data_IF_958187529677
#
_entry.id   IF_958187529677
#
_cell.length_a   1.000
_cell.length_b   1.000
_cell.length_c   1.000
_cell.angle_alpha   90.00
_cell.angle_beta   90.00
_cell.angle_gamma   90.00
#
_symmetry.space_group_name_H-M   'P 1'
#
loop_
_entity.id
_entity.type
_entity.pdbx_description
1 polymer ?
#
# COMPACT_ATOMS: atom_id res chain seq x y z
N UNK A 1 3.86 -20.24 7.20
CA UNK A 1 3.05 -21.30 6.88
C UNK A 1 3.26 -21.56 5.00
N UNK A 2 2.65 -22.34 4.84
CA UNK A 2 3.25 -22.87 3.24
C UNK A 2 2.28 -23.42 2.82
N UNK A 3 1.68 -23.35 1.17
CA UNK A 3 0.26 -23.73 0.49
C UNK A 3 1.07 -23.95 -0.77
N UNK A 4 0.44 -24.97 -1.45
CA UNK A 4 0.78 -25.40 -2.78
C UNK A 4 -0.04 -24.64 -4.07
N UNK A 5 -1.27 -23.89 -3.48
CA UNK A 5 -1.89 -22.89 -4.10
C UNK A 5 -1.77 -21.39 -3.32
N UNK A 6 -2.58 -20.92 -2.99
CA UNK A 6 -3.23 -19.15 -2.43
C UNK A 6 -2.98 -19.56 -0.91
N UNK A 7 -2.61 -18.47 -0.61
CA UNK A 7 -3.12 -17.86 0.93
C UNK A 7 -2.53 -18.89 1.73
N UNK A 8 -0.80 -18.85 1.52
CA UNK A 8 -0.21 -19.59 2.98
C UNK A 8 -0.21 -19.56 4.36
N UNK A 9 -1.03 -18.20 4.78
CA UNK A 9 -1.51 -17.83 6.18
C UNK A 9 -2.77 -18.29 6.08
N UNK A 10 -4.01 -17.50 5.10
CA UNK A 10 -5.39 -17.44 5.34
C UNK A 10 -6.33 -17.19 3.80
N UNK A 11 -7.16 -18.38 3.82
CA UNK A 11 -7.70 -18.24 2.84
C UNK A 11 -9.28 -17.71 3.29
N UNK A 12 -9.48 -16.28 2.19
CA UNK A 12 -10.58 -15.81 2.76
C UNK A 12 -11.84 -15.78 1.50
N UNK A 13 -12.52 -16.71 1.48
CA UNK A 13 -13.79 -16.67 0.05
C UNK A 13 -14.88 -16.93 0.15
N UNK A 14 -15.49 -15.52 -0.16
CA UNK A 14 -16.83 -15.71 -0.42
C UNK A 14 -17.42 -15.95 -1.76
N UNK A 15 -17.83 -17.51 -1.84
CA UNK A 15 -18.53 -17.73 -3.05
C UNK A 15 -20.04 -17.84 -2.89
N UNK A 16 -21.23 -16.83 -3.68
CA UNK A 16 -22.53 -16.48 -3.67
C UNK A 16 -22.60 -16.20 -2.00
N UNK A 17 -21.76 -16.19 -1.35
CA UNK A 17 -22.28 -15.55 -0.13
C UNK A 17 -20.96 -14.94 0.32
N UNK A 18 -20.93 -14.30 1.45
CA UNK A 18 -20.13 -13.33 2.63
C UNK A 18 -19.16 -13.92 3.13
N UNK A 19 -17.31 -13.79 2.97
CA UNK A 19 -16.26 -13.78 3.76
C UNK A 19 -15.62 -12.63 4.53
N UNK A 20 -16.14 -11.84 5.47
CA UNK A 20 -15.44 -10.61 5.76
C UNK A 20 -15.21 -10.77 7.34
N UNK A 21 -14.17 -11.38 7.48
CA UNK A 21 -13.09 -11.21 8.78
C UNK A 21 -12.63 -9.82 9.13
N UNK A 22 -12.93 -9.62 10.85
CA UNK A 22 -11.73 -8.97 11.38
C UNK A 22 -10.82 -9.50 12.02
N UNK A 23 -9.74 -9.00 11.19
CA UNK A 23 -8.18 -9.33 12.34
C UNK A 23 -7.82 -7.44 12.94
N UNK A 24 -6.81 -8.33 14.04
CA UNK A 24 -6.35 -6.75 14.82
C UNK A 24 -5.13 -7.43 15.39
N UNK A 25 -4.08 -6.41 15.52
CA UNK A 25 -2.70 -6.81 16.08
C UNK A 25 -2.85 -7.93 15.96
N UNK A 26 -2.43 -8.55 14.43
CA UNK A 26 -1.87 -10.07 13.87
C UNK A 26 -0.75 -9.83 13.09
N UNK A 27 0.31 -10.57 12.98
CA UNK A 27 1.27 -10.44 12.34
C UNK A 27 1.28 -12.41 11.13
N UNK A 28 1.30 -11.27 9.85
CA UNK A 28 1.56 -12.69 8.95
C UNK A 28 3.35 -12.48 8.67
N UNK A 29 3.96 -13.53 8.82
CA UNK A 29 4.99 -13.66 8.60
C UNK A 29 5.45 -14.62 8.03
N UNK A 30 6.74 -14.64 7.19
CA UNK A 30 7.35 -15.99 6.47
C UNK A 30 6.11 -17.05 5.86
N UNK A 31 5.17 -16.46 5.71
CA UNK A 31 4.43 -17.50 4.85
C UNK A 31 4.41 -17.37 3.29
N UNK A 32 4.08 -18.61 2.55
CA UNK A 32 4.57 -19.07 1.11
C UNK A 32 3.34 -19.57 0.78
N UNK A 33 3.21 -19.22 -1.00
CA UNK A 33 2.46 -19.85 -1.82
C UNK A 33 3.27 -19.91 -2.63
N UNK A 34 2.65 -21.51 -3.73
CA UNK A 34 2.94 -21.69 -5.16
C UNK A 34 2.48 -20.73 -5.69
N UNK A 35 1.21 -19.66 -6.12
CA UNK A 35 0.23 -19.11 -6.60
C UNK A 35 0.66 -17.73 -5.98
N UNK A 36 -0.76 -17.45 -5.35
CA UNK A 36 -0.88 -16.06 -5.16
C UNK A 36 -1.15 -15.93 -3.32
N UNK A 37 -0.74 -14.54 -2.95
CA UNK A 37 -1.46 -13.53 -1.54
C UNK A 37 -0.61 -14.95 -0.65
N UNK A 38 0.37 -14.86 -0.18
CA UNK A 38 1.05 -15.99 0.42
C UNK A 38 1.12 -15.84 2.26
N UNK A 39 0.31 -14.77 2.27
CA UNK A 39 -0.22 -14.46 3.61
C UNK A 39 -1.94 -14.59 3.81
N UNK A 40 -2.16 -14.06 2.97
CA UNK A 40 -3.65 -13.73 2.57
C UNK A 40 -4.35 -13.52 1.44
N UNK A 41 -5.07 -14.53 0.81
CA UNK A 41 -6.39 -13.71 -0.19
C UNK A 41 -7.32 -14.00 0.31
N UNK A 42 -8.04 -13.02 -0.34
CA UNK A 42 -9.91 -12.39 -0.32
C UNK A 42 -10.17 -12.54 -1.77
N UNK A 43 -11.19 -13.55 -1.66
CA UNK A 43 -11.76 -13.71 -3.36
C UNK A 43 -12.98 -13.23 -3.08
N UNK A 44 -13.91 -12.70 -3.70
CA UNK A 44 -15.57 -12.59 -3.85
C UNK A 44 -15.54 -13.18 -5.18
N UNK A 45 -16.32 -14.07 -5.52
CA UNK A 45 -16.42 -14.72 -6.66
C UNK A 45 -18.27 -14.82 -6.73
N UNK A 46 -18.78 -14.67 -7.67
CA UNK A 46 -20.11 -14.99 -8.60
C UNK A 46 -20.98 -14.67 -7.32
N UNK A 47 -21.54 -13.51 -7.44
CA UNK A 47 -21.75 -12.22 -6.54
C UNK A 47 -21.38 -11.96 -4.95
N UNK A 48 -20.00 -12.96 -4.59
CA UNK A 48 -19.94 -13.28 -3.37
C UNK A 48 -19.33 -12.05 -2.75
N UNK A 49 -18.60 -11.80 -1.60
CA UNK A 49 -18.26 -10.89 -0.80
C UNK A 49 -17.25 -11.35 -0.02
N UNK A 50 -15.70 -11.19 -0.14
CA UNK A 50 -14.79 -10.52 0.91
C UNK A 50 -14.02 -9.81 0.90
N UNK A 51 -14.25 -8.99 1.73
CA UNK A 51 -13.67 -8.09 2.24
C UNK A 51 -13.61 -7.51 4.09
N UNK A 52 -12.24 -8.00 4.22
CA UNK A 52 -11.40 -8.48 5.45
C UNK A 52 -11.65 -6.72 6.25
N UNK A 53 -11.87 -6.46 7.32
CA UNK A 53 -10.96 -5.59 8.27
C UNK A 53 -9.69 -5.57 8.67
N UNK A 54 -8.60 -4.93 8.04
CA UNK A 54 -7.28 -5.11 9.15
C UNK A 54 -7.05 -3.93 9.80
N UNK A 55 -6.95 -4.60 11.09
CA UNK A 55 -6.43 -2.94 11.95
C UNK A 55 -4.90 -3.35 13.12
N UNK A 56 -4.01 -2.24 12.80
CA UNK A 56 -2.96 -3.12 13.19
C UNK A 56 -1.91 -4.49 13.17
N UNK A 57 -2.24 -4.51 11.39
CA UNK A 57 -1.53 -5.70 10.95
C UNK A 57 -0.12 -5.95 10.38
N UNK A 58 0.70 -6.13 10.30
CA UNK A 58 2.10 -6.67 9.99
C UNK A 58 2.01 -7.79 8.89
N UNK A 59 2.59 -7.77 7.35
CA UNK A 59 3.14 -8.39 6.76
C UNK A 59 4.60 -8.53 5.88
N UNK A 60 4.87 -9.52 6.80
CA UNK A 60 6.63 -9.33 7.07
C UNK A 60 7.02 -10.54 5.98
N UNK A 61 8.05 -10.54 5.13
CA UNK A 61 9.23 -11.09 4.18
C UNK A 61 7.92 -12.75 3.79
N UNK A 62 6.59 -12.08 2.93
CA UNK A 62 5.68 -13.69 2.82
C UNK A 62 6.32 -13.17 1.28
N UNK A 63 6.21 -14.72 0.50
CA UNK A 63 6.40 -14.82 -0.48
C UNK A 63 5.58 -15.83 -1.35
N UNK A 64 4.99 -15.15 -2.78
CA UNK A 64 4.30 -15.65 -3.64
C UNK A 64 4.66 -15.92 -4.89
N UNK A 65 4.93 -16.93 -5.70
CA UNK A 65 4.94 -17.34 -6.98
C UNK A 65 4.62 -16.81 -7.95
N UNK A 66 3.34 -16.18 -7.54
CA UNK A 66 2.84 -15.76 -8.77
C UNK A 66 2.57 -14.01 -8.19
N UNK A 67 1.33 -13.49 -7.77
CA UNK A 67 0.82 -12.15 -7.49
C UNK A 67 0.29 -11.91 -5.93
N UNK A 68 0.97 -10.78 -5.75
CA UNK A 68 0.50 -10.78 -4.22
C UNK A 68 1.33 -10.93 -3.00
N UNK A 69 2.89 -10.54 -3.17
CA UNK A 69 3.58 -11.82 -2.15
C UNK A 69 2.87 -10.94 -0.69
N UNK A 70 2.26 -10.65 -0.22
CA UNK A 70 1.55 -11.06 1.30
C UNK A 70 -0.09 -11.26 0.95
N UNK A 71 -0.73 -10.25 0.18
CA UNK A 71 -2.12 -9.87 -0.10
C UNK A 71 -2.79 -10.36 -1.79
N UNK A 72 -3.44 -10.91 -1.61
CA UNK A 72 -4.37 -10.86 -3.04
C UNK A 72 -5.85 -10.87 -2.96
N UNK A 73 -6.18 -9.85 -3.39
CA UNK A 73 -7.59 -9.04 -3.28
C UNK A 73 -8.86 -9.14 -4.17
N UNK A 74 -9.38 -10.21 -4.80
CA UNK A 74 -10.00 -10.43 -5.80
C UNK A 74 -11.61 -9.95 -5.85
N UNK A 75 -11.93 -9.70 -7.24
CA UNK A 75 -13.40 -9.95 -7.65
C UNK A 75 -13.82 -10.67 -8.80
N UNK A 76 -14.49 -11.84 -9.06
CA UNK A 76 -14.22 -12.24 -10.04
C UNK A 76 -16.14 -12.70 -10.09
N UNK A 77 -16.52 -12.73 -11.50
CA UNK A 77 -17.61 -12.73 -11.66
C UNK A 77 -18.99 -11.99 -10.58
N UNK A 78 -18.95 -10.88 -10.95
CA UNK A 78 -19.99 -9.67 -10.39
C UNK A 78 -19.14 -9.44 -8.85
N UNK A 79 -18.09 -10.46 -7.90
CA UNK A 79 -17.58 -10.52 -6.84
C UNK A 79 -17.10 -9.38 -6.38
N UNK A 80 -17.10 -9.54 -5.00
CA UNK A 80 -16.63 -8.03 -4.13
C UNK A 80 -15.69 -8.29 -3.61
N UNK A 81 -14.08 -7.42 -3.56
CA UNK A 81 -13.05 -7.68 -2.74
C UNK A 81 -12.13 -6.35 -2.53
N UNK A 82 -12.96 -5.82 -1.61
CA UNK A 82 -12.65 -4.66 -0.88
C UNK A 82 -12.27 -4.60 0.75
N UNK A 83 -11.06 -5.09 0.54
CA UNK A 83 -10.58 -5.66 2.31
C UNK A 83 -10.44 -3.45 2.97
N UNK A 84 -10.25 -2.87 4.04
CA UNK A 84 -10.40 -1.85 4.84
C UNK A 84 -8.94 -1.97 5.45
N UNK A 85 -8.22 -1.56 4.94
CA UNK A 85 -6.48 -1.41 6.06
C UNK A 85 -6.29 -0.25 6.98
N UNK A 86 -6.30 -0.15 8.12
CA UNK A 86 -5.78 0.86 8.92
C UNK A 86 -4.63 0.62 10.24
N UNK A 87 -3.57 1.56 10.12
CA UNK A 87 -2.45 1.08 10.36
C UNK A 87 -1.66 -0.57 10.41
N UNK A 88 -1.36 -0.40 9.16
CA UNK A 88 -1.13 -1.94 8.44
C UNK A 88 0.14 -1.66 7.91
N UNK A 89 1.15 -2.43 8.30
CA UNK A 89 2.85 -2.66 7.40
C UNK A 89 2.85 -3.82 6.58
N UNK A 90 3.23 -3.62 5.22
CA UNK A 90 4.08 -4.73 4.58
C UNK A 90 5.23 -4.22 4.61
N UNK A 91 6.14 -4.95 4.86
CA UNK A 91 7.79 -5.25 4.80
C UNK A 91 8.30 -6.41 4.41
N UNK A 92 9.29 -6.15 3.16
CA UNK A 92 10.11 -7.26 2.54
C UNK A 92 9.10 -8.38 1.81
N UNK A 93 8.01 -8.40 1.57
CA UNK A 93 7.48 -9.31 0.68
C UNK A 93 7.42 -9.12 -0.31
N UNK A 94 7.70 -10.53 -1.12
CA UNK A 94 7.94 -10.99 -2.91
C UNK A 94 6.99 -11.47 -3.36
N UNK A 95 6.63 -11.22 -4.67
CA UNK A 95 6.71 -11.64 -5.59
C UNK A 95 6.85 -11.98 -7.02
N UNK A 96 7.06 -13.25 -7.99
CA UNK A 96 7.69 -13.13 -8.86
C UNK A 96 7.00 -12.93 -10.10
N UNK A 97 5.73 -12.44 -10.00
CA UNK A 97 5.04 -11.35 -11.48
C UNK A 97 4.34 -10.35 -10.61
N UNK A 98 3.35 -10.17 -9.79
CA UNK A 98 2.98 -8.32 -9.66
C UNK A 98 2.74 -8.49 -8.43
N UNK A 99 2.85 -6.96 -7.68
CA UNK A 99 2.33 -6.53 -6.20
C UNK A 99 2.93 -7.33 -5.22
N UNK A 100 4.23 -6.91 -5.06
CA UNK A 100 5.64 -7.65 -4.51
C UNK A 100 4.70 -8.06 -2.66
N UNK A 101 4.21 -6.69 -2.47
CA UNK A 101 2.82 -7.13 -0.92
C UNK A 101 1.58 -7.37 -1.30
N UNK A 102 0.37 -6.35 -2.10
CA UNK A 102 -0.35 -6.34 -2.35
C UNK A 102 -1.13 -6.41 -3.84
N UNK A 103 -1.59 -7.33 -4.38
CA UNK A 103 -2.57 -7.66 -5.38
C UNK A 103 -3.82 -7.27 -5.72
N UNK A 104 -4.53 -6.11 -6.40
CA UNK A 104 -5.40 -6.09 -6.09
C UNK A 104 -6.75 -6.13 -7.86
N UNK A 105 -7.30 -7.00 -7.98
CA UNK A 105 -7.96 -7.51 -9.18
C UNK A 105 -9.12 -7.25 -9.09
N UNK A 106 -10.14 -6.71 -10.13
CA UNK A 106 -11.93 -6.70 -10.68
C UNK A 106 -11.18 -7.44 -12.55
N UNK A 107 -12.20 -8.08 -12.15
CA UNK A 107 -12.18 -9.43 -13.52
C UNK A 107 -13.41 -9.82 -13.39
N UNK A 108 -13.96 -9.27 -14.75
CA UNK A 108 -15.35 -10.47 -15.00
C UNK A 108 -16.63 -9.25 -14.14
N UNK A 109 -16.65 -8.87 -14.75
CA UNK A 109 -17.28 -7.53 -13.68
C UNK A 109 -17.57 -7.18 -12.46
N UNK A 110 -16.27 -8.34 -11.68
CA UNK A 110 -15.77 -7.72 -10.21
C UNK A 110 -14.92 -7.17 -9.80
N UNK A 111 -15.23 -6.03 -8.95
CA UNK A 111 -14.64 -5.19 -8.32
C UNK A 111 -13.52 -5.59 -6.78
N UNK A 112 -12.36 -5.05 -6.94
CA UNK A 112 -11.75 -4.65 -6.30
C UNK A 112 -10.96 -3.75 -5.57
N UNK A 113 -11.95 -3.10 -4.34
CA UNK A 113 -11.58 -1.43 -4.59
C UNK A 113 -10.97 -1.50 -2.65
N UNK A 114 -9.47 -1.86 -2.46
CA UNK A 114 -9.57 -1.89 -1.27
C UNK A 114 -8.92 -0.26 -0.42
N UNK A 115 -9.59 0.19 0.82
CA UNK A 115 -9.14 1.14 1.13
C UNK A 115 -7.86 0.88 1.98
N UNK A 116 -7.04 1.92 2.03
CA UNK A 116 -5.67 1.87 3.47
C UNK A 116 -5.71 3.74 3.65
N UNK A 117 -5.36 3.15 5.16
CA UNK A 117 -5.08 4.83 6.12
C UNK A 117 -4.19 3.97 6.52
N UNK A 118 -3.37 4.90 6.93
CA UNK A 118 -2.11 4.97 7.81
C UNK A 118 -1.41 3.91 7.41
N UNK A 119 -0.82 3.22 6.22
CA UNK A 119 -0.47 2.15 5.83
C UNK A 119 1.26 2.35 5.13
N UNK A 120 1.91 1.34 5.55
CA UNK A 120 3.34 1.45 4.82
C UNK A 120 3.67 0.27 3.85
N UNK A 121 4.65 0.52 3.08
CA UNK A 121 5.22 -0.39 1.77
C UNK A 121 6.69 -0.35 2.14
N UNK A 122 7.17 -0.49 3.01
CA UNK A 122 8.95 -0.94 2.48
C UNK A 122 9.67 -2.11 2.22
N UNK A 123 10.62 -1.81 1.51
CA UNK A 123 10.85 -3.02 0.54
C UNK A 123 10.85 -4.07 -0.05
N UNK A 124 9.64 -3.95 -0.44
CA UNK A 124 8.58 -4.72 -1.09
C UNK A 124 8.87 -5.60 -2.63
N UNK A 125 9.11 -6.58 -3.00
CA UNK A 125 9.78 -6.98 -4.64
C UNK A 125 8.50 -7.29 -5.39
N UNK A 126 8.54 -7.25 -6.41
CA UNK A 126 7.70 -7.89 -7.75
C UNK A 126 8.66 -8.01 -9.10
N UNK A 127 8.71 -8.88 -9.12
CA UNK A 127 9.81 -9.42 -10.89
C UNK A 127 9.06 -8.07 -11.91
N UNK A 128 7.74 -8.62 -12.09
CA UNK A 128 7.41 -7.80 -13.16
C UNK A 128 6.48 -5.75 -12.74
N UNK A 129 5.63 -5.99 -12.33
CA UNK A 129 5.09 -5.07 -11.80
C UNK A 129 4.56 -4.51 -10.52
N UNK A 130 4.74 -3.19 -9.98
CA UNK A 130 4.44 -3.01 -8.52
C UNK A 130 4.90 -3.27 -7.63
N UNK A 131 5.97 -2.77 -7.16
CA UNK A 131 7.26 -3.74 -6.05
C UNK A 131 6.43 -3.48 -4.96
N UNK A 132 5.53 -2.92 -4.40
CA UNK A 132 4.63 -2.94 -3.17
C UNK A 132 2.80 -3.30 -3.99
N UNK A 133 2.09 -2.49 -4.89
CA UNK A 133 1.24 -2.36 -5.17
C UNK A 133 0.72 -2.70 -6.19
N UNK A 134 -0.23 -3.61 -7.09
CA UNK A 134 -0.24 -3.71 -8.43
C UNK A 134 -1.94 -3.78 -8.50
N UNK A 135 -3.07 -3.22 -9.49
CA UNK A 135 -4.20 -2.99 -9.27
C UNK A 135 -4.58 -3.03 -10.96
N UNK A 136 -4.75 -4.01 -11.40
CA UNK A 136 -5.55 -4.62 -12.26
C UNK A 136 -7.08 -4.35 -12.85
N UNK A 137 -7.84 -4.11 -13.43
CA UNK A 137 -9.10 -4.12 -13.91
C UNK A 137 -9.52 -5.05 -15.47
N UNK A 138 -9.83 -6.03 -15.72
CA UNK A 138 -9.67 -7.06 -16.69
C UNK A 138 -11.14 -6.87 -16.90
N UNK A 139 -11.79 -7.53 -18.02
CA UNK A 139 -13.10 -7.80 -18.82
C UNK A 139 -14.26 -7.60 -17.56
N UNK A 140 -14.47 -5.44 -17.79
CA UNK A 140 -15.74 -5.04 -17.13
C UNK A 140 -15.41 -4.65 -14.96
N UNK A 141 -14.16 -5.60 -15.13
CA UNK A 141 -14.01 -5.88 -13.43
C UNK A 141 -12.64 -4.10 -13.13
N UNK A 142 -13.36 -3.80 -12.37
CA UNK A 142 -12.81 -2.56 -11.48
C UNK A 142 -12.03 -2.61 -10.53
N UNK A 143 -10.46 -2.34 -10.17
CA UNK A 143 -9.37 -2.03 -9.42
C UNK A 143 -9.40 -0.39 -9.08
N UNK A 144 -10.09 -0.27 -7.89
CA UNK A 144 -10.07 1.60 -7.68
C UNK A 144 -9.63 1.91 -6.57
N UNK A 145 -8.57 1.49 -5.94
CA UNK A 145 -7.58 1.36 -4.30
C UNK A 145 -7.92 2.57 -4.00
N UNK A 146 -8.68 3.35 -2.50
CA UNK A 146 -7.95 4.34 -2.25
C UNK A 146 -7.27 4.27 -1.05
N UNK A 147 -6.41 5.56 -1.21
CA UNK A 147 -4.85 5.62 -0.34
C UNK A 147 -4.74 7.15 0.22
N UNK A 148 -5.20 6.65 1.90
CA UNK A 148 -4.98 8.33 2.21
C UNK A 148 -3.78 8.15 3.20
N UNK A 149 -2.63 8.70 3.47
CA UNK A 149 -1.61 8.82 4.46
C UNK A 149 -0.68 7.68 4.46
N UNK A 150 -0.44 7.17 3.40
CA UNK A 150 0.96 5.96 2.74
C UNK A 150 1.87 6.15 2.74
N UNK A 151 2.84 5.48 3.37
CA UNK A 151 3.98 5.80 2.64
C UNK A 151 4.40 4.60 1.61
N UNK A 152 5.17 4.69 0.75
CA UNK A 152 6.21 3.55 -0.21
C UNK A 152 7.30 3.87 0.04
N UNK A 153 8.13 3.30 -0.20
CA UNK A 153 9.35 3.12 0.08
C UNK A 153 10.14 2.09 0.09
N UNK A 154 11.49 2.30 -1.15
CA UNK A 154 12.39 1.33 -1.02
C UNK A 154 11.82 0.20 -1.80
N UNK A 155 10.33 -0.12 -2.61
CA UNK A 155 9.86 -1.27 -3.04
C UNK A 155 10.56 -1.34 -4.67
N UNK A 156 10.59 -2.40 -5.30
CA UNK A 156 11.21 -2.95 -6.39
C UNK A 156 10.68 -3.73 -7.67
N UNK A 157 10.40 -3.30 -8.80
CA UNK A 157 9.74 -4.10 -9.63
C UNK A 157 10.16 -3.75 -10.84
N UNK A 158 9.62 -4.10 -11.94
CA UNK A 158 10.27 -4.01 -13.40
C UNK A 158 9.88 -2.48 -13.42
N UNK A 159 8.63 -2.71 -13.79
CA UNK A 159 7.39 -1.25 -13.87
C UNK A 159 7.06 -1.11 -12.78
N UNK A 160 6.66 0.63 -12.49
CA UNK A 160 5.95 1.00 -11.31
C UNK A 160 6.85 0.36 -9.53
N UNK A 161 7.77 0.77 -9.25
CA UNK A 161 8.61 0.31 -8.29
C UNK A 161 7.98 0.57 -6.82
N UNK A 162 6.87 1.47 -6.66
CA UNK A 162 5.79 1.26 -5.76
C UNK A 162 4.79 0.88 -6.71
N UNK A 163 4.22 1.33 -7.45
CA UNK A 163 2.75 0.89 -8.09
C UNK A 163 2.82 0.83 -9.63
N UNK A 164 1.85 0.43 -9.94
CA UNK A 164 1.33 -0.40 -11.05
C UNK A 164 0.25 -0.10 -11.45
N UNK A 165 -0.42 0.30 -12.45
CA UNK A 165 -2.06 0.34 -12.66
C UNK A 165 -2.21 -0.17 -14.36
N UNK A 166 -2.98 -0.71 -14.22
CA UNK A 166 -2.68 -1.79 -15.49
C UNK A 166 -4.78 -1.99 -15.89
N UNK A 167 -5.23 -2.06 -17.35
CA UNK A 167 -6.55 -2.24 -17.80
C UNK A 167 -6.26 -3.07 -18.86
N UNK A 168 -7.59 -3.76 -18.94
CA UNK A 168 -7.37 -4.89 -20.38
C UNK A 168 -8.59 -4.87 -20.31
N UNK A 169 -9.35 -5.13 -21.68
CA UNK A 169 -10.99 -6.16 -21.74
C UNK A 169 -11.76 -4.66 -21.16
N UNK A 170 -11.97 -3.64 -21.62
CA UNK A 170 -12.87 -2.83 -20.96
C UNK A 170 -12.75 -2.53 -19.27
N UNK A 171 -12.04 -3.20 -18.64
CA UNK A 171 -11.96 -2.96 -17.20
C UNK A 171 -11.35 -1.51 -17.51
N UNK A 172 -11.28 -1.50 -15.46
CA UNK A 172 -11.66 0.17 -14.93
C UNK A 172 -9.90 0.16 -13.83
N UNK A 173 -8.66 0.76 -13.80
CA UNK A 173 -7.67 0.43 -12.81
C UNK A 173 -8.01 2.26 -12.88
N UNK A 174 -8.71 2.68 -11.69
CA UNK A 174 -7.99 4.41 -11.18
C UNK A 174 -8.16 4.41 -9.42
N UNK A 175 -6.63 3.93 -8.85
CA UNK A 175 -6.38 4.79 -7.85
C UNK A 175 -6.38 6.31 -7.65
N UNK A 176 -7.06 6.30 -5.69
CA UNK A 176 -6.86 7.69 -5.46
C UNK A 176 -6.06 8.17 -4.59
N UNK A 177 -5.00 8.69 -4.90
CA UNK A 177 -3.60 8.85 -3.29
C UNK A 177 -4.20 10.30 -2.96
N UNK A 178 -3.69 10.54 -1.54
CA UNK A 178 -3.87 11.58 -0.60
C UNK A 178 -2.71 11.41 0.53
N UNK A 179 -2.37 12.48 0.76
CA UNK A 179 -1.42 12.30 1.75
C UNK A 179 -0.36 11.20 1.31
N UNK A 180 0.31 11.32 0.60
CA UNK A 180 0.94 9.89 -0.07
C UNK A 180 2.49 10.35 -0.12
N UNK A 181 3.29 9.68 0.24
CA UNK A 181 4.93 9.85 0.50
C UNK A 181 5.16 8.47 -0.92
N UNK A 182 5.92 8.57 -2.17
CA UNK A 182 6.68 7.70 -3.29
C UNK A 182 8.10 8.06 -2.88
N UNK A 183 9.07 7.77 -2.15
CA UNK A 183 10.08 7.77 -2.27
C UNK A 183 11.27 6.39 -2.40
N UNK A 184 11.86 6.24 -2.97
CA UNK A 184 13.28 5.53 -3.62
C UNK A 184 12.82 4.34 -3.65
N UNK A 185 11.55 4.71 -4.33
CA UNK A 185 11.25 2.88 -5.17
C UNK A 185 12.13 3.05 -6.33
N UNK A 186 11.84 1.91 -6.79
CA UNK A 186 13.28 1.08 -8.37
C UNK A 186 12.30 0.48 -9.16
N UNK A 187 12.69 1.28 -10.65
CA UNK A 187 11.66 0.15 -11.83
C UNK A 187 12.95 0.86 -12.65
N UNK A 188 12.61 -0.11 -13.70
CA UNK A 188 13.18 0.34 -15.55
C UNK A 188 12.31 1.31 -15.78
N UNK A 189 11.19 1.35 -15.29
CA UNK A 189 9.91 2.09 -15.94
C UNK A 189 9.02 2.56 -15.05
N UNK A 190 8.52 3.86 -14.76
CA UNK A 190 8.23 4.35 -13.51
C UNK A 190 8.53 3.99 -11.91
N UNK A 191 9.87 4.78 -11.19
CA UNK A 191 10.02 4.27 -10.53
C UNK A 191 9.62 4.60 -9.26
N UNK A 192 8.99 5.48 -9.07
CA UNK A 192 7.31 5.30 -8.48
C UNK A 192 6.15 4.74 -8.72
N UNK A 193 5.74 4.86 -10.08
CA UNK A 193 4.56 4.60 -10.25
C UNK A 193 4.15 4.23 -12.05
N UNK A 194 3.87 3.33 -12.21
CA UNK A 194 3.39 3.45 -14.27
C UNK A 194 1.90 2.64 -14.32
N UNK A 195 1.42 3.67 -15.24
CA UNK A 195 0.26 3.17 -15.77
C UNK A 195 0.24 2.43 -17.06
N UNK A 196 -1.09 1.30 -17.43
CA UNK A 196 -1.36 0.84 -18.78
C UNK A 196 -2.51 0.83 -19.01
N UNK A 197 -3.05 2.21 -19.52
CA UNK A 197 -4.38 2.35 -20.54
C UNK A 197 -5.47 2.68 -18.80
N UNK A 198 -4.21 2.79 -17.91
CA UNK A 198 -5.85 3.17 -16.03
C UNK A 198 -5.17 4.81 -15.73
N UNK A 199 -5.87 5.61 -15.25
CA UNK A 199 -5.80 6.94 -14.75
C UNK A 199 -5.92 6.89 -13.63
N UNK A 200 -5.05 7.10 -12.64
CA UNK A 200 -5.09 7.88 -11.25
C UNK A 200 -5.01 8.91 -11.02
N UNK A 201 -5.60 9.54 -9.73
CA UNK A 201 -5.30 11.28 -9.11
C UNK A 201 -4.80 11.17 -8.12
N UNK A 202 -3.26 11.84 -7.76
CA UNK A 202 -2.63 12.24 -6.68
C UNK A 202 -3.04 13.66 -6.36
N UNK A 203 -3.18 13.70 -4.54
CA UNK A 203 -3.12 15.13 -4.57
C UNK A 203 -2.28 15.57 -3.18
N UNK A 204 -1.77 16.42 -2.27
CA UNK A 204 -1.40 16.60 -1.12
C UNK A 204 -0.11 15.42 -1.19
N UNK A 205 0.48 15.28 -1.95
CA UNK A 205 1.53 14.08 -1.84
C UNK A 205 3.03 14.72 -2.20
N UNK A 206 3.87 13.62 -1.24
CA UNK A 206 5.84 13.97 -1.83
C UNK A 206 5.96 13.16 -2.86
N UNK A 207 6.30 12.92 -4.20
CA UNK A 207 6.96 11.95 -4.60
C UNK A 207 8.61 12.79 -5.29
N UNK A 208 9.06 11.37 -4.86
CA UNK A 208 10.72 11.84 -5.37
C UNK A 208 10.65 12.34 -7.50
N UNK A 209 10.91 13.46 -7.07
CA UNK A 209 11.08 13.86 -8.72
C UNK A 209 12.75 13.03 -9.08
N UNK A 210 12.60 11.76 -10.14
CA UNK A 210 13.59 11.39 -11.05
C UNK A 210 13.37 11.71 -12.21
N UNK A 211 13.62 11.33 -13.06
CA UNK A 211 13.28 11.54 -14.54
C UNK A 211 12.49 10.39 -15.35
N UNK A 212 11.90 9.52 -14.30
CA UNK A 212 11.21 8.74 -14.67
C UNK A 212 10.11 8.39 -13.64
N UNK A 213 9.66 8.93 -12.52
CA UNK A 213 9.34 9.37 -11.33
C UNK A 213 7.46 8.63 -12.09
N UNK A 214 7.00 8.89 -13.00
CA UNK A 214 5.81 8.62 -13.14
C UNK A 214 5.69 8.41 -14.67
N UNK A 215 5.54 6.85 -14.85
CA UNK A 215 5.22 6.56 -16.40
C UNK A 215 3.62 6.17 -16.57
N UNK A 216 3.58 6.50 -18.11
CA UNK A 216 2.36 6.11 -18.73
C UNK A 216 2.44 5.08 -19.60
N UNK A 217 1.87 4.56 -20.28
CA UNK A 217 1.82 4.14 -21.68
C UNK A 217 1.39 5.11 -22.13
N UNK A 218 0.39 4.85 -24.04
CA UNK A 218 0.02 5.74 -25.06
C UNK A 218 -1.30 6.00 -24.34
N UNK A 219 -2.37 4.98 -23.46
CA UNK A 219 -3.61 5.77 -22.76
C UNK A 219 -3.49 5.58 -21.52
N UNK A 220 -3.03 5.36 -20.61
CA UNK A 220 -2.65 5.93 -19.14
C UNK A 220 -2.79 7.34 -18.97
N UNK A 221 -2.83 7.86 -17.59
CA UNK A 221 -2.71 9.25 -17.59
C UNK A 221 -2.85 9.73 -16.03
N UNK A 222 -2.19 10.70 -16.11
CA UNK A 222 -1.91 11.08 -14.16
C UNK A 222 -3.27 12.29 -14.23
N UNK A 223 -4.08 12.71 -12.81
CA UNK A 223 -4.75 13.27 -12.69
C UNK A 223 -4.18 14.32 -11.16
N UNK A 224 -3.55 15.44 -11.77
CA UNK A 224 -2.68 16.14 -10.22
C UNK A 224 -3.23 16.64 -9.67
N UNK A 225 -3.64 16.72 -8.51
CA UNK A 225 -4.56 17.53 -7.70
C UNK A 225 -3.63 19.20 -7.19
N UNK A 226 -3.76 19.78 -6.01
CA UNK A 226 -2.68 20.44 -5.64
C UNK A 226 -1.65 20.06 -4.71
N UNK A 227 -0.78 21.01 -4.25
CA UNK A 227 0.10 20.55 -3.17
C UNK A 227 1.11 18.71 -3.52
N UNK A 228 1.37 18.62 -4.52
CA UNK A 228 2.30 17.81 -4.88
C UNK A 228 3.84 18.32 -4.95
N UNK A 229 4.76 17.73 -3.75
CA UNK A 229 5.72 18.52 -3.00
C UNK A 229 7.43 17.19 -3.64
N UNK A 230 8.12 17.49 -3.74
CA UNK A 230 9.53 16.98 -4.47
C UNK A 230 10.63 17.08 -3.74
N UNK A 231 10.54 17.51 -2.73
CA UNK A 231 11.47 17.74 -1.67
C UNK A 231 12.11 16.36 -0.52
N UNK A 232 13.56 15.92 -0.46
CA UNK A 232 13.48 15.11 0.38
C UNK A 232 12.61 14.95 1.63
N UNK A 233 11.92 13.17 1.65
CA UNK A 233 10.79 13.50 2.93
C UNK A 233 11.67 13.89 4.11
N UNK A 234 12.85 13.46 4.17
CA UNK A 234 14.10 13.34 5.57
C UNK A 234 13.15 12.10 6.55
N UNK A 235 13.49 11.12 5.65
CA UNK A 235 12.88 9.81 7.07
C UNK A 235 14.16 10.19 7.71
N UNK A 236 14.27 9.15 9.11
CA UNK A 236 14.88 9.02 10.52
C UNK A 236 16.32 8.31 9.94
N UNK A 237 15.57 7.10 9.11
CA UNK A 237 16.59 5.69 9.58
C UNK A 237 16.05 5.13 8.28
N UNK A 238 15.54 5.20 7.05
CA UNK A 238 15.02 4.20 6.08
C UNK A 238 15.12 2.86 5.55
N UNK A 239 16.73 2.54 6.20
CA UNK A 239 16.61 0.93 5.88
C UNK A 239 16.81 0.54 7.35
N UNK A 240 16.73 1.15 8.38
CA UNK A 240 16.66 0.64 10.08
C UNK A 240 18.12 0.65 10.72
N UNK A 241 18.52 0.26 11.78
CA UNK A 241 19.02 -0.19 12.87
C UNK A 241 20.28 -1.04 12.29
N UNK A 242 19.81 -1.84 11.38
CA UNK A 242 20.22 -3.18 10.36
C UNK A 242 20.83 -2.54 9.30
N UNK A 243 20.68 -1.56 8.61
CA UNK A 243 21.41 -1.48 7.89
C UNK A 243 20.68 -2.38 6.65
N UNK A 244 19.39 -3.16 6.76
CA UNK A 244 18.60 -3.83 5.66
C UNK A 244 17.09 -3.52 5.14
N UNK A 245 16.88 -2.89 4.03
CA UNK A 245 15.73 -2.80 3.55
C UNK A 245 14.59 -3.87 3.30
N UNK A 246 13.25 -3.29 3.86
CA UNK A 246 12.28 -4.52 4.00
C UNK A 246 12.48 -5.10 5.01
N UNK A 247 13.14 -4.71 6.79
CA UNK A 247 12.50 -5.15 7.97
C UNK A 247 12.04 -4.71 8.51
N UNK A 248 11.73 -5.30 9.96
CA UNK A 248 10.64 -3.84 10.96
C UNK A 248 10.88 -3.19 11.45
N UNK A 249 12.66 -2.72 11.37
CA UNK A 249 13.21 -1.42 11.54
C UNK A 249 13.61 -0.27 10.63
N UNK A 250 13.27 -0.82 9.43
CA UNK A 250 13.02 0.74 8.80
C UNK A 250 11.96 1.90 8.92
N UNK A 251 12.62 2.69 9.37
CA UNK A 251 12.10 4.31 10.31
C UNK A 251 11.71 5.35 9.17
N UNK A 252 10.66 5.26 8.37
CA UNK A 252 10.38 6.32 7.68
C UNK A 252 9.26 7.20 8.14
N UNK A 253 9.93 7.74 10.17
CA UNK A 253 9.35 8.70 10.16
C UNK A 253 10.23 10.05 9.55
N UNK A 254 9.52 10.78 10.16
CA UNK A 254 10.09 12.15 9.24
C UNK A 254 10.38 13.16 10.07
N UNK A 255 11.97 13.78 10.25
CA UNK A 255 12.51 14.49 10.69
C UNK A 255 12.53 15.99 10.68
N UNK A 256 13.30 16.33 11.56
CA UNK A 256 12.94 18.05 11.37
C UNK A 256 13.24 18.41 9.86
N UNK A 257 12.09 19.18 10.04
CA UNK A 257 12.45 20.30 8.02
C UNK A 257 12.07 19.09 6.86
N UNK A 258 11.29 18.23 7.09
CA UNK A 258 10.76 17.53 6.39
C UNK A 258 9.86 18.30 5.45
N UNK A 259 9.78 18.59 4.64
CA UNK A 259 8.48 19.10 3.67
C UNK A 259 7.43 18.64 3.84
N UNK A 260 7.26 17.27 4.15
CA UNK A 260 6.03 16.55 4.70
C UNK A 260 5.32 16.73 5.81
N UNK A 261 5.95 17.87 6.93
CA UNK A 261 5.22 18.18 7.66
C UNK A 261 4.23 19.59 7.69
N UNK A 262 3.66 19.04 8.28
CA UNK A 262 2.44 20.25 8.14
C UNK A 262 1.49 20.47 6.74
N UNK A 263 1.96 19.33 5.92
CA UNK A 263 2.00 19.61 4.25
C UNK A 263 0.49 18.96 3.59
N UNK A 264 -0.05 17.45 4.43
CA UNK A 264 -1.25 17.04 4.11
C UNK A 264 -2.61 17.71 3.88
N UNK A 265 -3.69 16.69 3.59
CA UNK A 265 -4.89 17.50 3.56
C UNK A 265 -5.70 16.33 4.87
N UNK A 266 -6.32 17.43 5.74
CA UNK A 266 -6.99 16.94 6.73
C UNK A 266 -8.58 16.58 5.81
N UNK A 267 -9.00 16.87 5.36
CA UNK A 267 -10.56 16.82 4.65
C UNK A 267 -10.22 14.81 3.83
N UNK A 268 -8.80 14.52 3.73
CA UNK A 268 -8.78 12.85 3.54
C UNK A 268 -8.40 11.99 5.06
N UNK A 269 -8.88 12.44 5.90
CA UNK A 269 -8.32 11.94 7.44
C UNK A 269 -9.61 11.49 7.41
N UNK A 270 -9.37 10.00 7.88
CA UNK A 270 -10.52 9.12 8.72
C UNK A 270 -10.03 8.64 9.72
N UNK A 271 -8.61 8.81 10.12
CA UNK A 271 -8.02 7.92 11.05
C UNK A 271 -7.24 9.52 12.22
N UNK A 272 -7.79 9.61 13.92
CA UNK A 272 -7.40 10.36 14.94
C UNK A 272 -5.92 10.50 15.29
N UNK A 273 -5.51 9.07 14.68
CA UNK A 273 -3.58 8.52 15.21
C UNK A 273 -3.36 8.09 13.89
N UNK A 274 -1.77 8.38 14.04
CA UNK A 274 -0.91 7.99 12.93
C UNK A 274 -0.27 6.56 12.73
N UNK A 275 0.24 5.62 12.47
CA UNK A 275 1.18 4.52 12.90
C UNK A 275 1.90 4.28 14.11
N UNK A 276 2.32 5.17 14.39
CA UNK A 276 2.65 4.97 15.81
C UNK A 276 1.60 5.15 17.27
N UNK A 277 -0.05 5.39 16.54
CA UNK A 277 -0.63 5.88 17.48
C UNK A 277 -0.22 6.98 18.38
N UNK A 278 0.32 7.99 17.66
CA UNK A 278 -0.01 9.65 17.95
C UNK A 278 -0.70 10.40 17.23
N UNK A 279 -1.54 11.30 17.42
CA UNK A 279 -2.05 12.02 17.39
C UNK A 279 -2.07 12.57 15.52
N UNK A 280 -2.92 12.49 14.84
CA UNK A 280 -2.66 12.96 13.24
C UNK A 280 -2.70 15.14 13.58
N UNK A 281 -3.33 15.11 13.96
CA UNK A 281 -3.58 16.94 14.30
C UNK A 281 -2.62 17.25 14.85
N UNK A 282 -1.66 17.20 14.88
CA UNK A 282 -0.74 17.87 16.01
C UNK A 282 0.50 18.53 14.95
N UNK A 283 0.47 20.01 15.70
CA UNK A 283 1.29 21.53 14.97
C UNK A 283 2.38 21.73 15.37
N UNK A 284 3.49 21.74 14.35
CA UNK A 284 4.96 21.56 14.11
C UNK A 284 4.95 22.94 14.20
N UNK A 285 5.18 23.99 15.03
CA UNK A 285 5.15 25.46 15.40
C UNK A 285 6.42 26.24 14.37
N UNK A 286 7.67 25.05 14.28
CA UNK A 286 8.69 26.27 13.33
C UNK A 286 8.45 25.46 12.01
N UNK A 287 7.31 24.75 11.40
CA UNK A 287 7.26 24.56 10.35
C UNK A 287 5.74 25.55 9.63
N UNK A 288 5.89 25.38 8.11
CA UNK A 288 4.87 26.42 7.74
C UNK A 288 3.46 25.65 7.20
N UNK A 289 2.81 25.64 7.62
CA UNK A 289 1.83 25.22 6.80
C UNK A 289 1.22 24.92 5.91
N UNK A 290 1.32 24.18 4.76
CA UNK A 290 1.06 23.97 3.33
C UNK A 290 0.06 23.35 2.92
N UNK A 291 -0.19 22.53 3.71
CA UNK A 291 -1.77 21.59 3.82
C UNK A 291 -2.96 22.61 3.51
N UNK A 292 -3.90 21.25 3.65
CA UNK A 292 -5.54 22.14 3.75
C UNK A 292 -6.30 21.52 4.67
N UNK A 293 -6.83 22.27 5.24
CA UNK A 293 -7.78 22.18 6.01
C UNK A 293 -7.80 23.33 7.19
N UNK A 294 -8.29 23.22 8.20
CA UNK A 294 -8.20 23.78 10.17
C UNK A 294 -7.26 23.57 10.67
N UNK A 295 -5.96 24.02 10.94
CA UNK A 295 -4.66 23.77 11.83
C UNK A 295 -5.03 22.91 13.13
N UNK A 296 -4.60 22.31 13.89
CA UNK A 296 -3.52 21.57 13.41
C UNK A 296 -3.83 21.09 12.10
N UNK A 297 -2.48 20.84 10.89
CA UNK A 297 -2.45 20.05 9.93
C UNK A 297 -1.53 18.98 10.30
N UNK A 298 -2.17 17.67 9.34
CA UNK A 298 -1.55 16.22 9.32
C UNK A 298 -0.36 16.34 8.11
N UNK A 299 0.45 15.44 8.56
CA UNK A 299 1.75 15.58 7.69
C UNK A 299 1.27 14.60 6.41
N UNK A 300 1.81 14.78 5.53
CA UNK A 300 1.76 13.63 4.63
C UNK A 300 2.44 11.97 5.31
N UNK A 301 2.11 10.82 4.66
CA UNK A 301 2.03 9.89 4.73
C UNK A 301 2.07 8.68 5.78
N UNK A 302 1.57 7.68 6.21
CA UNK A 302 2.08 6.90 7.06
C UNK A 302 2.09 7.33 8.98
N UNK A 303 2.87 8.18 8.70
CA UNK A 303 3.34 8.90 10.25
C UNK A 303 3.15 10.56 10.49
N UNK A 304 3.47 10.69 11.95
CA UNK A 304 2.65 11.88 11.67
C UNK A 304 4.00 12.54 12.79
N UNK A 305 5.23 13.61 12.53
CA UNK A 305 6.09 14.04 13.09
C UNK A 305 5.98 14.65 14.74
N UNK A 306 6.00 13.96 15.40
CA UNK A 306 6.30 14.43 17.02
C UNK A 306 7.34 14.28 17.93
N UNK A 307 7.63 14.91 18.41
CA UNK A 307 8.88 14.98 19.91
C UNK A 307 8.95 13.08 20.55
N UNK A 308 8.05 12.96 20.59
CA UNK A 308 7.97 11.87 21.50
C UNK A 308 7.75 10.13 20.79
N UNK A 309 7.52 10.35 19.49
CA UNK A 309 7.04 8.86 18.54
C UNK A 309 8.14 8.00 18.79
N UNK A 310 7.62 7.04 19.81
CA UNK A 310 8.79 5.74 20.11
C UNK A 310 8.02 4.42 18.60
N UNK A 311 9.18 4.41 18.32
CA UNK A 311 9.21 3.10 16.99
C UNK A 311 8.60 2.08 18.02
N UNK A 312 6.87 1.43 17.29
CA UNK A 312 6.31 0.49 18.01
C UNK A 312 6.48 -0.85 17.14
N UNK A 313 7.55 -1.61 17.58
CA UNK A 313 7.56 -2.76 17.06
C UNK A 313 6.55 -3.60 17.64
N UNK A 314 5.90 -3.87 17.08
CA UNK A 314 4.88 -5.61 16.97
C UNK A 314 5.85 -6.68 16.86
N UNK A 315 6.44 -7.08 17.82
CA UNK A 315 7.15 -8.61 17.79
C UNK A 315 5.89 -9.27 17.90
N UNK A 316 6.21 -10.41 16.63
CA UNK A 316 5.14 -11.60 17.01
C UNK A 316 5.79 -12.23 18.13
N UNK A 317 5.23 -12.54 18.93
CA UNK A 317 4.64 -14.01 19.87
C UNK A 317 4.95 -15.05 18.80
N UNK A 318 6.11 -15.67 18.20
CA UNK A 318 6.29 -17.05 17.75
C UNK A 318 6.09 -18.10 18.44
N UNK A 319 5.50 -18.48 18.53
CA UNK A 319 5.28 -19.89 19.38
C UNK A 319 5.27 -20.64 17.92
N UNK A 320 6.18 -21.48 18.46
CA UNK A 320 6.38 -22.84 17.33
C UNK A 320 6.19 -23.89 18.39
N UNK A 321 5.64 -24.81 17.81
CA UNK A 321 5.24 -26.13 18.34
C UNK A 321 6.27 -27.22 17.83
N UNK A 322 7.10 -27.43 18.72
CA UNK A 322 8.46 -28.51 19.40
C UNK A 322 8.08 -30.01 17.81
#
# INVERSE_FOLDING_TARGET
NSAGYDGGGMCNVGWYGTSSPSLSNVTFSNNSADNDGAAMINIGDTDGISSPSLVNVTFWGNVADDDGGAMYNVGYDSGVSNPSLENVIFSGNTANDSGGAMYNYGDTDGVSMPSLSNVLFSGNVAADKGGAMSNYGDDNGISQPSLANVTFSRNTANFGGAIANYTDAGGVSSPHLNNVILWDNSASIGTQLYNIGATFSISYSLIQSDTNAIANDATGSVVYGPNILTDDPLFVDDDGADDTVGTLDDDLRLSDGSPAIDAGNNDAIALTTDLDGNARFYDDINVTDTGNGVSPLVDMGAYEKQTNSPLVLYFPVVVKDD
#
